data_IF_076913529773
#
_entry.id   IF_076913529773
#
_cell.length_a   1.000
_cell.length_b   1.000
_cell.length_c   1.000
_cell.angle_alpha   90.00
_cell.angle_beta   90.00
_cell.angle_gamma   90.00
#
_symmetry.space_group_name_H-M   'P 1'
#
loop_
_entity.id
_entity.type
_entity.pdbx_description
1 polymer ?
#
# COMPACT_ATOMS: atom_id res chain seq x y z
N UNK A 1 -3.26 -19.38 7.56
CA UNK A 1 -2.57 -18.21 7.58
C UNK A 1 -4.10 -16.97 7.04
N UNK A 2 -4.65 -16.05 8.05
CA UNK A 2 -5.80 -15.42 7.75
C UNK A 2 -5.64 -14.44 6.81
N UNK A 3 -6.36 -14.04 6.17
CA UNK A 3 -6.39 -13.02 4.88
C UNK A 3 -7.64 -12.25 5.11
N UNK A 4 -7.12 -10.85 4.55
CA UNK A 4 -8.53 -10.34 4.33
C UNK A 4 -9.20 -10.83 2.65
N UNK A 5 -10.56 -9.75 2.74
CA UNK A 5 -10.90 -10.44 1.63
C UNK A 5 -11.50 -8.75 0.38
N UNK A 6 -12.12 -9.04 -0.42
CA UNK A 6 -12.21 -7.86 -1.12
C UNK A 6 -13.20 -6.99 -0.54
N UNK A 7 -13.93 -7.49 0.66
CA UNK A 7 -14.65 -6.68 1.30
C UNK A 7 -14.34 -5.92 3.02
N UNK A 8 -12.65 -6.04 2.52
CA UNK A 8 -12.60 -5.79 4.17
C UNK A 8 -11.72 -4.22 3.83
N UNK A 9 -11.79 -3.57 3.35
CA UNK A 9 -11.24 -2.32 3.13
C UNK A 9 -11.82 -1.45 1.92
N UNK A 10 -12.10 -0.20 2.36
CA UNK A 10 -12.55 0.90 1.75
C UNK A 10 -11.86 2.04 1.73
N UNK A 11 -11.95 2.88 0.61
CA UNK A 11 -11.47 4.46 0.00
C UNK A 11 -12.19 5.19 0.78
N UNK A 12 -11.80 6.04 1.87
CA UNK A 12 -12.34 7.14 2.05
C UNK A 12 -11.67 8.38 2.32
N UNK A 13 -12.05 10.15 2.45
CA UNK A 13 -11.29 10.64 2.90
C UNK A 13 -10.26 10.48 4.20
N UNK A 14 -9.22 10.77 4.10
CA UNK A 14 -8.35 10.95 5.33
C UNK A 14 -7.48 12.39 5.40
N UNK A 15 -6.51 12.28 6.31
CA UNK A 15 -5.80 13.90 6.68
C UNK A 15 -5.29 14.18 5.11
N UNK A 16 -4.47 13.18 4.74
CA UNK A 16 -3.91 13.57 3.72
C UNK A 16 -4.05 13.04 2.52
N UNK A 17 -5.70 13.45 2.15
CA UNK A 17 -6.04 13.01 0.62
C UNK A 17 -6.88 11.93 0.74
N UNK A 18 -6.68 10.46 -0.06
CA UNK A 18 -7.48 9.18 0.09
C UNK A 18 -6.75 8.40 1.12
N UNK A 19 -7.57 7.69 1.62
CA UNK A 19 -6.57 6.54 2.71
C UNK A 19 -7.18 5.43 2.28
N UNK A 20 -7.17 4.32 2.90
CA UNK A 20 -7.51 2.62 3.24
C UNK A 20 -7.99 2.87 4.30
N UNK A 21 -8.96 2.34 4.35
CA UNK A 21 -10.21 1.94 5.56
C UNK A 21 -10.33 0.07 5.55
N UNK A 22 -9.79 0.18 7.35
CA UNK A 22 -10.87 -1.53 7.46
C UNK A 22 -12.13 -1.32 7.70
N UNK A 23 -12.85 -2.13 7.11
CA UNK A 23 -14.48 -2.21 7.02
C UNK A 23 -14.54 -3.23 8.04
N UNK A 24 -13.97 -4.07 8.77
CA UNK A 24 -14.25 -4.56 9.88
C UNK A 24 -12.80 -5.13 10.95
N UNK A 25 -13.00 -5.61 12.00
CA UNK A 25 -11.52 -5.67 12.94
C UNK A 25 -10.73 -7.30 12.10
N UNK A 26 -9.22 -6.53 12.01
CA UNK A 26 -8.22 -7.06 11.67
C UNK A 26 -7.34 -7.81 12.77
N UNK A 27 -7.34 -8.82 12.85
CA UNK A 27 -6.45 -9.52 13.96
C UNK A 27 -4.70 -9.10 13.31
N UNK A 28 -3.68 -8.82 14.41
CA UNK A 28 -2.48 -8.88 13.99
C UNK A 28 -1.20 -10.22 13.29
N UNK A 29 -1.17 -9.97 12.18
CA UNK A 29 -0.38 -10.96 11.05
C UNK A 29 -1.04 -11.55 9.69
N UNK A 30 -2.82 -10.98 10.61
CA UNK A 30 -3.55 -11.45 8.92
C UNK A 30 -3.23 -10.40 7.73
N UNK A 31 -3.00 -11.81 6.76
CA UNK A 31 -2.31 -10.93 5.41
C UNK A 31 -3.45 -9.72 4.87
N UNK A 32 -3.24 -8.62 4.37
CA UNK A 32 -3.67 -7.80 3.51
C UNK A 32 -3.85 -7.72 2.58
N UNK A 33 -5.02 -8.29 2.17
CA UNK A 33 -4.92 -8.36 0.42
C UNK A 33 -5.40 -6.97 -0.41
N UNK A 34 -4.65 -6.40 -0.13
CA UNK A 34 -4.18 -5.03 -0.76
C UNK A 34 -4.00 -4.83 -2.34
N UNK A 35 -4.00 -6.01 -3.03
CA UNK A 35 -3.17 -5.94 -3.94
C UNK A 35 -4.23 -7.31 -4.59
N UNK A 36 -4.90 -7.98 -6.27
CA UNK A 36 -5.12 -8.98 -6.81
C UNK A 36 -4.03 -10.13 -6.04
N UNK A 37 -4.99 -11.00 -4.97
CA UNK A 37 -3.85 -12.48 -5.25
C UNK A 37 -3.05 -13.18 -6.29
N UNK A 38 -3.77 -13.11 -7.80
CA UNK A 38 -2.48 -13.51 -8.71
C UNK A 38 -1.55 -12.04 -9.38
N UNK A 39 -1.51 -11.09 -8.95
CA UNK A 39 -0.29 -10.36 -9.26
C UNK A 39 0.51 -10.85 -8.22
N UNK A 40 1.91 -10.90 -8.81
CA UNK A 40 3.22 -10.67 -8.06
C UNK A 40 3.16 -9.56 -7.86
N UNK A 41 4.44 -9.42 -6.71
CA UNK A 41 4.39 -7.95 -6.19
C UNK A 41 5.71 -7.13 -7.65
N UNK A 42 6.33 -7.90 -8.37
CA UNK A 42 6.92 -7.31 -9.59
C UNK A 42 6.20 -6.88 -10.45
N UNK A 43 5.03 -7.52 -10.59
CA UNK A 43 4.00 -7.42 -11.35
C UNK A 43 2.89 -6.50 -11.24
N UNK A 44 3.16 -5.63 -10.04
CA UNK A 44 2.28 -4.42 -9.56
C UNK A 44 2.72 -3.08 -9.65
N UNK A 45 3.89 -2.95 -10.55
CA UNK A 45 4.54 -1.42 -10.66
C UNK A 45 5.06 -1.81 -11.93
N UNK A 46 5.36 -0.10 -12.28
CA UNK A 46 6.17 -0.09 -13.59
C UNK A 46 7.21 0.99 -13.05
N UNK A 47 8.50 0.87 -13.29
CA UNK A 47 9.46 2.40 -13.42
C UNK A 47 9.29 3.33 -14.22
N UNK A 48 8.99 4.26 -13.81
CA UNK A 48 8.86 5.50 -14.65
C UNK A 48 9.87 6.44 -14.31
N UNK A 49 10.41 7.57 -15.42
CA UNK A 49 10.86 9.20 -14.93
C UNK A 49 10.26 9.74 -14.08
N UNK A 50 10.83 10.32 -13.06
CA UNK A 50 9.97 11.22 -12.47
C UNK A 50 9.06 12.32 -13.34
N UNK A 51 10.15 12.99 -13.85
CA UNK A 51 9.43 13.75 -15.38
C UNK A 51 8.18 13.61 -16.09
N UNK A 52 8.07 12.00 -16.35
CA UNK A 52 7.27 11.52 -17.30
C UNK A 52 5.91 11.16 -16.12
N UNK A 53 5.95 11.57 -14.99
CA UNK A 53 4.54 11.24 -14.53
C UNK A 53 4.03 12.77 -14.02
N UNK A 54 2.79 13.05 -14.08
CA UNK A 54 2.24 14.48 -13.55
C UNK A 54 2.47 14.63 -12.19
N UNK A 55 2.58 15.81 -11.44
CA UNK A 55 2.91 15.95 -10.56
C UNK A 55 2.01 15.57 -9.48
N UNK A 56 0.76 15.84 -9.70
CA UNK A 56 -0.31 15.30 -9.04
C UNK A 56 -0.43 13.61 -8.69
N UNK A 57 0.11 12.99 -9.71
CA UNK A 57 -0.06 11.56 -9.67
C UNK A 57 1.28 11.13 -8.52
N UNK A 58 2.55 11.91 -8.30
CA UNK A 58 3.64 11.41 -7.89
C UNK A 58 3.56 11.41 -6.35
N UNK A 59 2.65 11.46 -6.10
CA UNK A 59 2.13 11.46 -4.54
C UNK A 59 1.63 9.71 -4.22
N UNK A 60 0.92 9.17 -5.41
CA UNK A 60 0.67 7.80 -5.24
C UNK A 60 1.77 6.47 -5.40
N UNK A 61 3.50 7.32 -6.00
CA UNK A 61 4.42 6.45 -6.17
C UNK A 61 5.53 6.29 -5.11
N UNK A 62 6.14 5.40 -5.34
CA UNK A 62 6.93 5.06 -4.28
C UNK A 62 8.55 6.01 -4.66
N UNK A 63 9.24 6.76 -3.94
CA UNK A 63 10.15 7.20 -4.81
C UNK A 63 11.28 6.78 -4.32
N UNK A 64 12.14 6.72 -5.64
CA UNK A 64 13.16 5.83 -5.99
C UNK A 64 14.36 7.13 -6.89
N UNK A 65 14.26 8.52 -6.23
CA UNK A 65 15.32 9.14 -6.80
C UNK A 65 14.95 9.93 -7.89
N UNK A 66 15.69 9.90 -9.18
CA UNK A 66 14.94 9.70 -10.53
C UNK A 66 13.98 9.08 -11.09
N UNK A 67 13.79 7.48 -10.25
CA UNK A 67 12.85 7.15 -10.69
C UNK A 67 11.69 6.94 -10.27
N UNK A 68 10.63 6.58 -10.40
CA UNK A 68 9.84 6.43 -9.53
C UNK A 68 8.84 5.18 -9.78
N UNK A 69 8.10 4.23 -8.75
CA UNK A 69 7.86 2.93 -8.60
C UNK A 69 6.21 2.79 -8.71
N UNK A 70 5.52 3.19 -10.03
CA UNK A 70 4.40 3.85 -10.21
C UNK A 70 3.23 2.33 -10.20
N UNK A 71 1.80 2.47 -9.87
CA UNK A 71 0.95 1.75 -10.46
C UNK A 71 1.06 1.34 -12.36
N UNK A 72 0.97 0.46 -12.42
CA UNK A 72 0.83 0.47 -14.11
C UNK A 72 0.31 0.76 -14.81
N UNK A 73 -1.32 1.85 -14.32
CA UNK A 73 -2.50 1.89 -14.85
C UNK A 73 -2.78 3.14 -13.35
N UNK A 74 -2.82 4.44 -14.22
CA UNK A 74 -3.11 5.22 -12.65
C UNK A 74 -4.89 5.50 -12.52
N UNK A 75 -5.34 5.21 -13.92
CA UNK A 75 -6.64 4.85 -14.15
C UNK A 75 -7.77 3.46 -13.10
N UNK A 76 -6.50 2.45 -12.92
CA UNK A 76 -7.19 1.14 -12.35
C UNK A 76 -5.78 1.13 -11.48
N UNK A 77 -6.13 1.99 -10.13
CA UNK A 77 -4.92 1.78 -9.31
C UNK A 77 -5.79 1.01 -8.38
N UNK A 78 -4.87 -0.31 -7.10
CA UNK A 78 -5.43 -1.27 -7.20
C UNK A 78 -5.04 -0.27 -5.13
N UNK A 79 -5.85 -1.11 -4.42
CA UNK A 79 -6.24 -0.53 -2.73
C UNK A 79 -4.88 -0.23 -2.49
N UNK A 80 -3.82 -1.06 -2.44
CA UNK A 80 -2.28 -1.05 -1.90
C UNK A 80 -1.49 0.93 -2.66
N UNK A 81 -2.19 1.06 -3.33
CA UNK A 81 -1.44 2.62 -4.20
C UNK A 81 -2.04 3.33 -3.33
N UNK A 82 -2.75 3.31 -2.30
CA UNK A 82 -3.39 4.35 -1.56
C UNK A 82 -3.24 4.70 0.06
N UNK A 83 -2.71 3.45 0.40
CA UNK A 83 -1.87 3.46 1.59
C UNK A 83 -0.86 4.93 2.16
N UNK A 84 -1.35 5.46 3.29
CA UNK A 84 -0.67 6.55 3.54
C UNK A 84 0.50 6.53 4.42
N UNK A 85 1.48 7.07 4.51
CA UNK A 85 2.70 7.36 5.54
C UNK A 85 2.21 7.30 7.19
N UNK A 86 2.69 6.89 7.81
CA UNK A 86 2.80 6.92 9.30
C UNK A 86 4.05 6.58 10.08
N UNK A 87 4.54 7.00 10.98
CA UNK A 87 5.09 6.51 11.85
C UNK A 87 5.20 5.87 12.72
N UNK A 88 4.01 5.54 13.40
CA UNK A 88 3.24 4.39 13.81
C UNK A 88 2.30 3.56 13.08
N UNK A 89 3.11 2.57 12.39
CA UNK A 89 2.30 2.34 11.07
C UNK A 89 1.38 0.95 11.95
N UNK A 90 0.16 0.92 11.15
CA UNK A 90 -0.56 -0.98 11.70
C UNK A 90 -0.15 -2.11 10.61
N UNK A 91 0.19 -1.71 10.03
CA UNK A 91 0.80 -2.53 8.86
C UNK A 91 2.37 -2.52 8.02
N UNK A 92 2.50 -4.10 7.64
CA UNK A 92 3.57 -3.52 6.76
C UNK A 92 3.92 -4.58 5.71
N UNK A 93 5.14 -4.74 5.25
CA UNK A 93 5.15 -5.94 4.16
C UNK A 93 6.40 -6.66 3.97
N UNK A 94 6.20 -7.64 3.28
CA UNK A 94 7.25 -8.92 3.21
C UNK A 94 7.65 -8.63 1.64
N UNK A 95 8.37 -8.32 1.02
CA UNK A 95 8.37 -8.28 -0.63
C UNK A 95 7.23 -7.61 -1.21
N UNK A 96 7.25 -6.72 -0.69
CA UNK A 96 5.23 -6.13 -0.82
C UNK A 96 3.79 -6.61 -1.03
N UNK A 97 4.44 -7.66 -0.17
CA UNK A 97 3.27 -8.46 0.31
C UNK A 97 2.75 -7.96 1.79
N UNK A 98 1.51 -7.49 2.24
CA UNK A 98 1.01 -6.79 2.93
C UNK A 98 0.85 -7.37 4.39
N UNK A 99 1.10 -7.54 6.04
CA UNK A 99 0.42 -7.71 6.55
C UNK A 99 -0.36 -7.03 7.84
N UNK A 100 -0.93 -7.40 8.83
CA UNK A 100 -1.29 -6.26 10.50
C UNK A 100 0.01 -6.58 11.20
N UNK A 101 0.36 -5.48 11.93
CA UNK A 101 1.41 -5.24 12.25
C UNK A 101 0.94 -5.38 14.03
N UNK A 102 -0.49 -5.33 14.36
CA UNK A 102 -1.42 -5.28 15.28
C UNK A 102 -2.40 -5.48 14.98
N UNK A 103 -3.36 -5.89 16.14
CA UNK A 103 -4.51 -5.62 15.77
C UNK A 103 -5.37 -4.52 15.35
N UNK A 104 -6.26 -4.51 13.72
CA UNK A 104 -6.81 -3.31 13.49
C UNK A 104 -8.30 -3.34 13.82
N UNK A 105 -8.80 -2.03 14.10
CA UNK A 105 -10.20 -2.03 14.43
C UNK A 105 -10.99 -1.50 13.43
N UNK A 106 -12.16 -2.26 13.32
CA UNK A 106 -13.16 -1.57 11.97
C UNK A 106 -13.23 0.08 12.12
N UNK A 107 -12.70 0.88 10.85
CA UNK A 107 -12.59 2.30 10.80
C UNK A 107 -11.66 2.59 10.85
N UNK A 108 -10.48 2.19 11.37
CA UNK A 108 -9.36 2.41 11.16
C UNK A 108 -8.72 2.49 10.25
N UNK A 109 -7.52 3.40 9.97
CA UNK A 109 -6.94 3.70 8.68
C UNK A 109 -5.67 2.75 8.60
N UNK A 110 -5.59 1.85 7.32
CA UNK A 110 -4.70 1.20 6.97
C UNK A 110 -3.42 2.24 6.79
N UNK A 111 -2.11 1.98 7.73
CA UNK A 111 -1.07 3.09 7.83
C UNK A 111 0.51 2.16 7.21
N UNK A 112 1.29 2.51 6.58
CA UNK A 112 2.43 2.05 6.78
C UNK A 112 3.27 2.65 6.62
N UNK A 113 4.62 2.94 7.05
CA UNK A 113 5.48 3.63 7.32
C UNK A 113 6.69 3.85 5.85
N UNK A 114 6.46 4.52 5.07
CA UNK A 114 7.28 4.70 3.58
C UNK A 114 8.64 4.13 3.56
N UNK A 115 9.33 4.90 4.88
CA UNK A 115 11.05 4.36 4.75
C UNK A 115 11.07 3.02 4.58
N UNK A 116 10.42 2.18 4.73
CA UNK A 116 10.38 0.76 4.17
C UNK A 116 10.56 0.23 3.25
N UNK A 117 9.60 0.61 2.23
CA UNK A 117 9.06 0.76 0.70
C UNK A 117 10.12 0.76 0.21
N UNK A 118 11.42 1.50 0.77
CA UNK A 118 12.73 1.79 -0.38
C UNK A 118 13.33 0.74 -0.60
N UNK A 119 13.75 -0.30 -0.09
CA UNK A 119 14.87 -1.11 0.61
C UNK A 119 13.43 -2.94 0.17
N UNK A 120 13.44 -3.32 -1.07
CA UNK A 120 12.71 -4.84 -1.34
C UNK A 120 13.26 -5.66 0.29
N UNK A 121 13.15 -6.75 0.73
CA UNK A 121 12.97 -7.45 1.50
C UNK A 121 13.80 -8.10 1.54
N UNK A 122 14.41 -8.69 0.46
CA UNK A 122 15.34 -9.64 0.40
C UNK A 122 16.66 -8.86 -0.18
N UNK A 123 16.64 -8.14 -0.29
CA UNK A 123 17.75 -6.58 -0.58
C UNK A 123 18.88 -6.35 0.49
N UNK A 124 17.99 -7.20 2.34
CA UNK A 124 18.76 -7.49 3.32
C UNK A 124 19.67 -8.66 3.74
#
# INVERSE_FOLDING_TARGET
MESTTEFSFVLKPAEHGIGVFAVHDIKEGTYLRLFADETVATDRSVKRKREDVPEFFRQYCVDKGDTLMCPQDFGHMEMGWYLNHSKIPNAHHKNYDYYALCDIKAGEEIAIDYNNLEEPEEAR
#
